data_IF_873837210438
#
_entry.id   IF_873837210438
#
_cell.length_a   1.000
_cell.length_b   1.000
_cell.length_c   1.000
_cell.angle_alpha   90.00
_cell.angle_beta   90.00
_cell.angle_gamma   90.00
#
_symmetry.space_group_name_H-M   'P 1'
#
loop_
_entity.id
_entity.type
_entity.pdbx_description
1 polymer ?
#
# COMPACT_ATOMS: atom_id res chain seq x y z
N UNK A 1 4.66 -36.10 9.15
CA UNK A 1 3.20 -36.42 8.95
C UNK A 1 2.87 -35.23 7.61
N UNK A 2 2.66 -35.66 6.78
CA UNK A 2 2.52 -35.05 5.59
C UNK A 2 1.31 -33.82 5.65
N UNK A 3 1.41 -32.80 4.88
CA UNK A 3 0.43 -31.76 5.06
C UNK A 3 0.10 -31.01 3.46
N UNK A 4 -0.03 -32.18 2.64
CA UNK A 4 0.04 -32.13 1.13
C UNK A 4 -1.26 -32.04 1.00
N UNK A 5 -2.51 -31.03 1.39
CA UNK A 5 -3.88 -31.15 0.65
C UNK A 5 -4.86 -30.06 1.16
N UNK A 6 -4.37 -29.22 2.12
CA UNK A 6 -5.10 -28.15 2.34
C UNK A 6 -4.56 -26.76 2.36
N UNK A 7 -5.17 -26.27 0.98
CA UNK A 7 -3.85 -24.50 0.83
C UNK A 7 -4.32 -23.55 1.68
N UNK A 8 -4.36 -24.04 3.33
CA UNK A 8 -4.38 -23.19 4.55
C UNK A 8 -3.07 -22.93 4.85
N UNK A 9 -2.52 -21.94 4.75
CA UNK A 9 -1.17 -21.60 5.79
C UNK A 9 -1.47 -21.44 6.99
N UNK A 10 -1.00 -21.97 7.72
CA UNK A 10 -1.17 -21.14 9.36
C UNK A 10 -0.57 -20.21 9.80
N UNK A 11 -0.78 -18.73 9.55
CA UNK A 11 -0.12 -17.68 9.96
C UNK A 11 1.06 -17.54 11.62
N UNK A 12 2.38 -17.98 10.88
CA UNK A 12 3.23 -17.78 11.95
C UNK A 12 4.14 -16.95 11.34
N UNK A 13 4.37 -15.65 11.36
CA UNK A 13 5.97 -15.01 11.32
C UNK A 13 5.88 -14.39 9.61
N UNK A 14 4.87 -13.08 9.82
CA UNK A 14 5.14 -11.65 9.09
C UNK A 14 4.93 -11.97 7.23
N UNK A 15 3.49 -12.83 7.18
CA UNK A 15 3.10 -12.93 5.22
C UNK A 15 2.76 -11.58 5.33
N UNK A 16 3.67 -11.43 4.08
CA UNK A 16 3.85 -9.86 3.22
C UNK A 16 2.40 -10.31 2.12
N UNK A 17 1.47 -9.29 2.25
CA UNK A 17 0.19 -9.83 1.09
C UNK A 17 0.76 -9.73 0.28
N UNK A 18 0.38 -10.60 -0.78
CA UNK A 18 0.01 -11.03 -1.63
C UNK A 18 -0.87 -10.18 -2.54
N UNK A 19 -0.32 -9.74 -3.78
CA UNK A 19 -0.65 -8.83 -4.52
C UNK A 19 -1.68 -9.42 -5.70
N UNK A 20 -3.14 -9.23 -6.21
CA UNK A 20 -3.31 -9.94 -7.11
C UNK A 20 -3.26 -8.92 -8.60
N UNK A 21 -3.27 -10.11 -9.49
CA UNK A 21 -2.71 -9.29 -10.78
C UNK A 21 -2.93 -7.92 -11.07
N UNK A 22 -4.27 -6.91 -10.92
CA UNK A 22 -4.51 -5.91 -10.97
C UNK A 22 -3.83 -4.82 -10.54
N UNK A 23 -3.62 -5.62 -8.88
CA UNK A 23 -2.89 -4.65 -8.54
C UNK A 23 -1.10 -4.45 -8.71
N UNK A 24 -1.06 -5.71 -8.98
CA UNK A 24 0.50 -5.91 -9.68
C UNK A 24 0.63 -5.00 -10.77
N UNK A 25 -0.13 -4.92 -11.97
CA UNK A 25 0.11 -3.86 -12.81
C UNK A 25 -0.40 -2.48 -12.85
N UNK A 26 -1.29 -2.19 -11.61
CA UNK A 26 -1.37 -0.72 -11.14
C UNK A 26 -0.15 -0.36 -10.14
N UNK A 27 0.93 -1.01 -9.22
CA UNK A 27 1.92 -0.50 -8.79
C UNK A 27 3.09 -0.29 -9.67
N UNK A 28 3.46 -1.05 -10.77
CA UNK A 28 4.23 -1.26 -11.87
C UNK A 28 4.01 0.05 -12.39
N UNK A 29 2.68 -0.01 -13.13
CA UNK A 29 2.50 1.26 -13.62
C UNK A 29 2.38 2.57 -13.23
N UNK A 30 2.24 3.18 -11.72
CA UNK A 30 2.49 3.69 -10.74
C UNK A 30 4.49 3.71 -10.82
N UNK A 31 4.72 2.83 -10.36
CA UNK A 31 6.26 3.18 -10.18
C UNK A 31 7.16 3.51 -11.37
N UNK A 32 6.86 2.87 -12.60
CA UNK A 32 7.14 3.45 -14.22
C UNK A 32 6.91 4.70 -14.02
N UNK A 33 6.18 5.19 -14.00
CA UNK A 33 5.15 7.17 -14.26
C UNK A 33 6.53 7.79 -13.32
N UNK A 34 6.43 7.58 -12.06
CA UNK A 34 7.03 8.22 -10.55
C UNK A 34 8.75 8.08 -10.96
N UNK A 35 9.06 7.28 -11.50
CA UNK A 35 10.68 6.84 -11.53
C UNK A 35 11.10 7.46 -12.84
N UNK A 36 10.23 7.93 -14.06
CA UNK A 36 10.91 8.57 -15.34
C UNK A 36 11.02 9.98 -15.45
N UNK A 37 12.16 10.61 -15.53
CA UNK A 37 11.91 11.74 -15.12
C UNK A 37 11.34 12.64 -16.16
N UNK A 38 10.99 12.20 -17.71
CA UNK A 38 10.15 12.86 -18.77
C UNK A 38 8.68 13.07 -18.35
N UNK A 39 8.29 12.30 -16.91
CA UNK A 39 6.92 12.57 -17.02
C UNK A 39 6.79 13.14 -15.72
N UNK A 40 6.12 14.50 -16.12
CA UNK A 40 6.20 15.81 -15.28
C UNK A 40 4.63 16.65 -15.13
N UNK A 41 3.44 15.28 -15.63
CA UNK A 41 2.13 15.42 -15.64
C UNK A 41 1.71 14.98 -14.52
N UNK A 42 0.18 15.37 -13.95
CA UNK A 42 -0.27 14.33 -13.04
C UNK A 42 -0.58 13.39 -13.54
N UNK A 43 -0.34 11.94 -12.74
CA UNK A 43 -1.19 11.01 -13.17
C UNK A 43 -2.80 10.13 -12.24
N UNK A 44 -3.66 9.54 -12.99
CA UNK A 44 -4.90 9.18 -12.45
C UNK A 44 -4.60 7.55 -12.55
N UNK A 45 -4.88 6.90 -11.18
CA UNK A 45 -5.37 5.10 -11.40
C UNK A 45 -6.65 5.43 -10.70
N UNK A 46 -7.44 4.42 -11.58
CA UNK A 46 -8.93 4.19 -11.16
C UNK A 46 -9.00 2.98 -10.82
N UNK A 47 -9.75 3.27 -9.54
CA UNK A 47 -9.70 1.73 -8.60
C UNK A 47 -11.26 1.70 -8.13
N UNK A 48 -11.93 0.66 -8.45
CA UNK A 48 -13.57 0.13 -7.59
C UNK A 48 -13.10 0.37 -6.42
N UNK A 49 -14.69 0.70 -4.88
CA UNK A 49 -14.61 0.50 -4.46
C UNK A 49 -14.22 -1.13 -3.82
N UNK A 50 -13.81 -1.19 -2.67
CA UNK A 50 -13.07 -2.81 -2.42
C UNK A 50 -11.94 -3.60 -2.96
N UNK A 51 -11.58 -2.43 -3.91
CA UNK A 51 -9.95 -3.25 -4.80
C UNK A 51 -8.77 -3.27 -3.76
N UNK A 52 -8.89 -2.87 -2.32
CA UNK A 52 -7.65 -2.63 -1.91
C UNK A 52 -6.64 -1.61 -2.01
N UNK A 53 -6.99 -0.58 -2.56
CA UNK A 53 -6.71 1.01 -2.37
C UNK A 53 -5.39 1.14 -1.59
N UNK A 54 -5.62 0.80 -0.37
CA UNK A 54 -4.40 1.51 0.50
C UNK A 54 -3.53 0.06 -0.01
N UNK A 55 -3.37 -1.01 -0.22
CA UNK A 55 -2.09 -2.35 -0.74
C UNK A 55 -1.65 -1.24 -2.05
N UNK A 56 -2.17 -0.71 -2.55
CA UNK A 56 -1.76 -0.41 -3.92
C UNK A 56 -0.61 1.14 -3.30
N UNK A 57 -1.28 1.40 -2.43
CA UNK A 57 -0.30 2.43 -2.39
C UNK A 57 0.83 2.60 -1.35
N UNK A 58 1.17 1.56 -0.37
CA UNK A 58 1.93 0.57 0.30
C UNK A 58 2.48 -0.14 -0.43
N UNK A 59 2.38 -0.46 -1.03
CA UNK A 59 3.56 -1.58 -2.09
C UNK A 59 3.93 -0.58 -3.32
N UNK A 60 3.12 0.80 -3.56
CA UNK A 60 4.27 1.62 -4.60
C UNK A 60 5.27 2.29 -3.64
N UNK A 61 4.76 2.70 -2.48
CA UNK A 61 5.63 3.08 -1.19
C UNK A 61 6.78 2.23 -0.93
N UNK A 62 6.55 1.15 -0.87
CA UNK A 62 8.16 0.46 -0.96
C UNK A 62 9.07 0.26 -1.44
N UNK A 63 8.00 0.42 -3.15
CA UNK A 63 9.03 0.14 -4.44
C UNK A 63 9.79 1.79 -4.42
N UNK A 64 9.14 2.76 -4.34
CA UNK A 64 9.96 4.00 -4.54
C UNK A 64 10.75 4.59 -3.59
N UNK A 65 12.25 4.46 -3.69
CA UNK A 65 12.96 4.96 -2.59
C UNK A 65 13.05 6.40 -2.58
N UNK A 66 11.85 7.16 -2.75
CA UNK A 66 11.47 8.65 -2.23
C UNK A 66 10.52 8.94 -1.64
N UNK A 67 10.49 10.10 -1.01
CA UNK A 67 9.65 10.71 0.13
C UNK A 67 8.18 10.63 -0.20
N UNK A 68 7.12 9.76 0.56
CA UNK A 68 5.48 9.92 -0.46
C UNK A 68 4.96 10.56 0.62
N UNK A 69 4.02 11.28 0.64
CA UNK A 69 2.85 11.79 0.94
C UNK A 69 1.89 11.68 0.22
N UNK A 70 0.79 11.00 1.25
CA UNK A 70 -0.34 10.31 0.91
C UNK A 70 -1.72 11.10 2.20
N UNK A 71 -2.33 12.12 0.88
CA UNK A 71 -3.30 12.48 1.77
C UNK A 71 -4.93 11.73 2.31
N UNK A 72 -5.24 12.28 3.01
CA UNK A 72 -6.18 11.51 3.91
C UNK A 72 -7.48 12.74 4.23
N UNK A 73 -8.46 12.19 3.66
CA UNK A 73 -9.81 13.06 3.86
C UNK A 73 -10.09 13.60 4.99
N UNK A 74 -10.08 11.93 6.02
CA UNK A 74 -10.43 12.68 7.49
C UNK A 74 -9.56 12.04 8.54
N UNK A 75 -9.32 12.56 9.93
CA UNK A 75 -8.68 11.96 10.70
C UNK A 75 -9.07 9.87 10.65
N UNK A 76 -10.34 9.74 11.05
CA UNK A 76 -10.77 8.32 11.35
C UNK A 76 -10.77 7.45 10.63
N UNK A 77 -10.03 7.90 9.16
CA UNK A 77 -9.83 7.54 7.64
C UNK A 77 -8.00 7.48 7.93
N UNK A 78 -7.65 8.40 8.42
CA UNK A 78 -6.32 8.46 8.05
C UNK A 78 -5.99 7.35 9.41
N UNK A 79 -6.51 7.72 10.57
CA UNK A 79 -6.04 6.07 11.64
C UNK A 79 -6.18 5.22 10.99
N UNK A 80 -7.43 4.36 10.51
CA UNK A 80 -7.54 3.47 9.49
C UNK A 80 -6.87 2.79 8.52
N UNK A 81 -5.85 3.91 8.19
CA UNK A 81 -5.56 3.49 6.92
C UNK A 81 -3.98 3.25 7.51
N UNK A 82 -3.72 4.23 8.39
CA UNK A 82 -2.41 4.02 8.90
C UNK A 82 -1.62 2.43 9.66
N UNK A 83 -2.84 2.18 10.46
CA UNK A 83 -3.41 0.92 11.21
C UNK A 83 -2.66 -0.09 9.96
N UNK A 84 -3.48 -0.19 8.96
CA UNK A 84 -3.66 -1.05 7.54
C UNK A 84 -1.99 -1.29 7.33
N UNK A 85 -1.54 0.01 7.39
CA UNK A 85 0.02 0.07 6.60
C UNK A 85 0.93 -0.50 7.12
N UNK A 86 0.88 -0.46 8.70
CA UNK A 86 1.46 -1.20 9.99
C UNK A 86 1.05 -2.45 9.90
N UNK A 87 -0.06 -3.12 9.63
CA UNK A 87 -0.50 -4.57 9.22
C UNK A 87 0.78 -4.86 8.07
N UNK A 88 0.53 -4.25 6.95
CA UNK A 88 1.13 -4.43 6.12
C UNK A 88 2.73 -4.88 5.92
N UNK A 89 3.15 -4.22 6.90
CA UNK A 89 4.36 -4.09 6.96
C UNK A 89 5.55 -3.44 6.29
N UNK A 90 4.53 -2.29 6.81
CA UNK A 90 5.30 -1.19 5.89
C UNK A 90 5.68 -0.36 6.99
N UNK A 91 7.19 -0.34 7.14
CA UNK A 91 7.78 0.28 8.31
C UNK A 91 8.32 1.93 7.82
N UNK A 92 8.74 2.39 8.68
CA UNK A 92 8.53 4.01 8.37
C UNK A 92 7.72 5.16 8.18
N UNK A 93 6.31 4.50 7.96
CA UNK A 93 5.32 5.14 7.96
C UNK A 93 5.11 6.01 8.88
N UNK A 94 4.84 7.83 8.86
CA UNK A 94 4.52 8.43 9.97
C UNK A 94 3.19 9.15 9.53
N UNK A 95 2.21 10.12 10.57
CA UNK A 95 1.55 10.35 11.03
C UNK A 95 1.88 11.96 11.03
N UNK A 96 1.22 12.69 10.08
CA UNK A 96 1.43 14.08 10.59
C UNK A 96 -0.34 14.90 10.54
N UNK A 97 -0.46 15.34 11.82
CA UNK A 97 -1.86 16.09 11.64
C UNK A 97 -2.13 16.60 13.24
N UNK A 98 -2.34 18.15 12.32
CA UNK A 98 -2.68 19.09 13.77
C UNK A 98 -4.09 18.59 14.39
N UNK A 99 -4.77 17.81 14.30
CA UNK A 99 -5.86 17.29 15.18
C UNK A 99 -5.31 15.76 15.92
N UNK A 100 -4.48 15.19 15.18
CA UNK A 100 -3.65 14.01 15.67
C UNK A 100 -2.95 14.02 16.80
N UNK A 101 -2.41 15.13 16.83
CA UNK A 101 -1.61 15.79 18.12
C UNK A 101 -0.14 14.79 18.49
N UNK A 102 -0.07 14.03 17.27
CA UNK A 102 1.13 13.42 16.55
C UNK A 102 1.47 13.00 15.61
#
# INVERSE_FOLDING_TARGET
MDCSSQNIVCADTGDKYVLRDYQVEAVESARRYLTDPRQKKPALIVMPTGSGKSLIIASIAEQIDEPLIVFQPTKEILEQNYHKMMDYGIMGVTIYSASMNR
#
